data_IF_502723725476
#
_entry.id   IF_502723725476
#
_cell.length_a   1.000
_cell.length_b   1.000
_cell.length_c   1.000
_cell.angle_alpha   90.00
_cell.angle_beta   90.00
_cell.angle_gamma   90.00
#
_symmetry.space_group_name_H-M   'P 1'
#
loop_
_entity.id
_entity.type
_entity.pdbx_description
1 polymer ?
#
# COMPACT_ATOMS: atom_id res chain seq x y z
N UNK A 1 -21.60 -2.87 -12.64
CA UNK A 1 -20.25 -3.33 -12.09
C UNK A 1 -20.15 -2.26 -10.36
N UNK A 2 -19.94 -2.63 -9.03
CA UNK A 2 -20.29 -1.71 -8.50
C UNK A 2 -18.79 -1.32 -7.89
N UNK A 3 -18.30 -0.20 -8.24
CA UNK A 3 -17.24 0.58 -8.05
C UNK A 3 -16.80 1.35 -6.22
N UNK A 4 -16.21 0.24 -6.09
CA UNK A 4 -15.71 0.78 -4.49
C UNK A 4 -14.86 1.74 -4.89
N UNK A 5 -15.68 3.07 -3.87
CA UNK A 5 -14.83 4.25 -3.56
C UNK A 5 -13.36 4.48 -2.94
N UNK A 6 -12.06 4.74 -4.05
CA UNK A 6 -10.85 4.41 -3.46
C UNK A 6 -10.83 4.51 -1.73
N UNK A 7 -11.81 5.60 -1.08
CA UNK A 7 -12.06 5.74 0.45
C UNK A 7 -12.83 5.22 1.15
N UNK A 8 -12.80 3.49 0.46
CA UNK A 8 -13.71 2.72 1.09
C UNK A 8 -12.38 1.24 1.68
N UNK A 9 -11.12 2.11 2.08
CA UNK A 9 -10.20 1.55 2.14
C UNK A 9 -9.89 -0.19 2.10
N UNK A 10 -10.16 -1.13 3.12
CA UNK A 10 -10.04 -2.72 3.17
C UNK A 10 -11.01 -2.85 1.91
N UNK A 11 -11.77 -2.46 1.85
CA UNK A 11 -13.35 -3.02 0.98
C UNK A 11 -13.18 -3.08 -0.62
N UNK A 12 -12.62 -1.79 -0.87
CA UNK A 12 -11.57 -1.38 -2.40
C UNK A 12 -10.19 -2.48 -2.89
N UNK A 13 -9.75 -2.49 -1.98
CA UNK A 13 -8.34 -3.13 -1.90
C UNK A 13 -9.07 -5.17 -2.15
N UNK A 14 -9.95 -5.44 -1.46
CA UNK A 14 -10.60 -7.07 -1.56
C UNK A 14 -11.18 -6.78 -3.09
N UNK A 15 -12.02 -5.94 -3.12
CA UNK A 15 -12.92 -5.70 -4.34
C UNK A 15 -11.72 -6.00 -6.20
N UNK A 16 -10.83 -5.29 -5.48
CA UNK A 16 -9.66 -5.32 -6.55
C UNK A 16 -9.00 -6.58 -6.73
N UNK A 17 -8.98 -7.08 -5.72
CA UNK A 17 -8.44 -8.54 -5.84
C UNK A 17 -9.48 -9.12 -6.03
N UNK A 18 -10.21 -9.14 -6.02
CA UNK A 18 -11.57 -9.68 -6.63
C UNK A 18 -11.84 -9.85 -7.93
N UNK A 19 -11.21 -8.55 -8.81
CA UNK A 19 -11.18 -8.80 -10.14
C UNK A 19 -10.01 -9.29 -10.91
N UNK A 20 -8.76 -9.50 -10.17
CA UNK A 20 -7.68 -10.25 -10.18
C UNK A 20 -7.57 -11.15 -10.25
N UNK A 21 -7.85 -12.23 -9.06
CA UNK A 21 -7.74 -13.07 -8.31
C UNK A 21 -8.86 -13.80 -9.28
N UNK A 22 -8.90 -15.47 -10.14
CA UNK A 22 -9.66 -15.79 -10.24
C UNK A 22 -9.90 -17.41 -9.40
N UNK A 23 -11.03 -17.69 -9.29
CA UNK A 23 -11.50 -19.19 -8.63
C UNK A 23 -10.46 -18.64 -6.91
N UNK A 24 -10.57 -17.73 -6.11
CA UNK A 24 -9.91 -17.90 -4.83
C UNK A 24 -10.97 -19.29 -4.09
N UNK A 25 -9.94 -19.88 -3.75
CA UNK A 25 -10.53 -20.80 -2.57
C UNK A 25 -10.64 -20.90 -1.39
N UNK A 26 -10.27 -19.52 -0.99
CA UNK A 26 -10.75 -18.94 0.25
C UNK A 26 -10.38 -17.42 0.45
N UNK A 27 -10.84 -16.59 1.42
CA UNK A 27 -10.94 -15.80 1.63
C UNK A 27 -9.15 -15.43 2.11
N UNK A 28 -8.11 -16.47 2.96
CA UNK A 28 -7.21 -16.11 2.89
C UNK A 28 -6.16 -16.12 1.80
N UNK A 29 -6.48 -16.89 1.33
CA UNK A 29 -5.91 -17.51 -0.46
C UNK A 29 -5.84 -15.91 -1.33
N UNK A 30 -6.85 -14.95 -0.98
CA UNK A 30 -6.19 -13.75 -1.21
C UNK A 30 -5.34 -12.78 -0.43
N UNK A 31 -5.42 -13.38 0.67
CA UNK A 31 -4.19 -12.25 1.44
C UNK A 31 -2.57 -13.37 0.90
N UNK A 32 -2.46 -14.78 -0.16
CA UNK A 32 -1.73 -15.08 -0.88
C UNK A 32 -0.96 -14.62 -1.75
N UNK A 33 -0.15 -14.35 -2.02
CA UNK A 33 0.83 -13.69 -3.41
C UNK A 33 2.08 -14.65 -3.05
N UNK A 34 2.42 -15.21 -4.49
CA UNK A 34 3.83 -16.06 -4.50
C UNK A 34 3.93 -17.05 -3.18
N UNK A 35 2.62 -17.45 -2.61
CA UNK A 35 3.01 -18.40 -1.18
C UNK A 35 3.76 -17.43 -0.20
N UNK A 36 3.08 -16.18 -0.27
CA UNK A 36 3.30 -15.52 1.29
C UNK A 36 1.82 -14.35 1.48
N UNK A 37 1.86 -15.23 2.93
CA UNK A 37 0.73 -14.71 3.22
C UNK A 37 0.72 -12.72 3.66
N UNK A 38 0.13 -12.31 3.53
CA UNK A 38 0.09 -10.98 3.50
C UNK A 38 -1.36 -10.32 4.62
N UNK A 39 -1.30 -9.35 5.64
CA UNK A 39 -1.98 -9.40 7.24
C UNK A 39 -3.30 -8.30 6.35
N UNK A 40 -2.96 -7.66 5.01
CA UNK A 40 -4.22 -6.64 5.27
C UNK A 40 -4.28 -6.57 3.47
N UNK A 41 -5.75 -6.40 3.05
CA UNK A 41 -5.90 -6.92 1.39
C UNK A 41 -4.90 -5.65 0.88
N UNK A 42 -4.63 -4.62 1.56
CA UNK A 42 -3.92 -3.24 0.81
C UNK A 42 -2.24 -4.49 0.30
N UNK A 43 -1.36 -4.57 1.19
CA UNK A 43 -0.28 -5.26 1.52
C UNK A 43 -0.39 -6.14 0.26
N UNK A 44 -1.51 -7.28 0.14
CA UNK A 44 -1.61 -8.55 -1.14
C UNK A 44 -1.82 -7.66 -2.52
N UNK A 45 -2.43 -6.63 -2.60
CA UNK A 45 -2.81 -5.75 -3.95
C UNK A 45 -1.17 -5.41 -4.25
N UNK A 46 -0.43 -5.08 -3.11
CA UNK A 46 0.51 -4.17 -3.32
C UNK A 46 1.75 -4.85 -4.16
N UNK A 47 1.83 -6.07 -3.31
CA UNK A 47 2.60 -7.69 -3.50
C UNK A 47 2.34 -8.29 -5.39
N UNK A 48 1.07 -7.95 -5.46
CA UNK A 48 0.70 -8.28 -6.76
C UNK A 48 0.74 -7.30 -7.42
N UNK A 49 1.32 -6.39 -7.33
CA UNK A 49 1.77 -4.68 -8.56
C UNK A 49 0.54 -4.14 -8.92
N UNK A 50 -0.53 -4.48 -8.05
CA UNK A 50 -2.11 -3.62 -8.31
C UNK A 50 -2.14 -2.02 -7.44
N UNK A 51 -0.80 -2.06 -6.47
CA UNK A 51 -0.90 -0.61 -5.90
C UNK A 51 0.43 -0.24 -6.04
N UNK A 52 1.06 0.97 -6.20
CA UNK A 52 2.33 1.41 -5.53
C UNK A 52 2.35 1.62 -4.01
N UNK A 53 3.77 1.35 -3.96
CA UNK A 53 3.81 1.13 -2.34
C UNK A 53 4.36 3.20 -1.93
N UNK A 54 3.43 3.64 -1.41
CA UNK A 54 3.60 4.85 -1.19
C UNK A 54 4.70 5.26 0.21
N UNK A 55 5.36 4.23 0.67
CA UNK A 55 5.99 4.04 1.82
C UNK A 55 7.56 4.65 1.80
N UNK A 56 7.53 4.89 -0.08
CA UNK A 56 8.88 4.99 -0.16
C UNK A 56 9.06 7.17 0.38
N UNK A 57 7.96 7.83 0.91
CA UNK A 57 8.28 8.95 1.41
C UNK A 57 8.47 8.73 2.85
N UNK A 58 7.65 8.21 3.41
CA UNK A 58 7.79 7.36 4.99
C UNK A 58 9.58 7.30 4.86
N UNK A 59 10.02 6.57 4.71
CA UNK A 59 11.34 5.97 4.67
C UNK A 59 12.58 6.69 4.20
N UNK A 60 11.97 8.09 2.91
CA UNK A 60 13.11 8.73 3.00
C UNK A 60 12.78 10.25 4.55
N UNK A 61 11.45 10.26 5.01
CA UNK A 61 11.77 10.88 5.98
C UNK A 61 12.27 10.51 7.37
N UNK A 62 11.79 8.94 7.51
CA UNK A 62 13.12 8.28 8.99
C UNK A 62 14.05 8.39 8.58
N UNK A 63 15.15 8.21 7.55
CA UNK A 63 15.85 8.20 6.85
C UNK A 63 16.95 10.20 7.67
N UNK A 64 15.81 10.55 6.88
CA UNK A 64 16.60 12.46 6.75
C UNK A 64 16.59 12.74 8.25
N UNK A 65 15.67 11.66 9.33
CA UNK A 65 15.81 12.52 10.64
C UNK A 65 17.05 11.97 11.33
N UNK A 66 17.65 10.75 10.55
CA UNK A 66 18.89 10.15 11.39
C UNK A 66 20.07 11.02 10.79
N UNK A 67 20.15 11.78 9.56
CA UNK A 67 21.06 11.96 8.87
C UNK A 67 20.81 13.33 8.82
N UNK A 68 19.99 14.28 9.08
CA UNK A 68 19.51 15.75 8.77
C UNK A 68 19.38 16.90 9.96
N UNK A 69 19.56 17.89 10.00
CA UNK A 69 18.84 19.06 11.14
C UNK A 69 17.46 18.87 10.83
N UNK A 70 16.84 19.07 12.04
CA UNK A 70 15.45 19.65 12.34
C UNK A 70 14.48 20.60 11.23
N UNK A 71 15.64 21.58 10.74
CA UNK A 71 15.45 22.47 9.64
C UNK A 71 15.11 21.79 8.44
N UNK A 72 16.42 20.70 7.87
CA UNK A 72 16.22 20.39 6.81
C UNK A 72 15.55 19.24 6.44
N UNK A 73 15.09 18.57 7.82
CA UNK A 73 13.74 17.51 7.64
C UNK A 73 12.64 18.46 7.84
N UNK A 74 12.16 19.05 8.23
CA UNK A 74 10.83 19.94 7.73
C UNK A 74 10.65 20.73 6.36
N UNK A 75 12.21 20.94 5.71
CA UNK A 75 11.90 21.64 3.85
C UNK A 75 12.02 20.81 3.09
N UNK A 76 12.09 19.28 3.34
CA UNK A 76 11.80 18.05 2.85
C UNK A 76 10.06 17.63 3.29
N UNK A 77 9.84 17.45 4.11
CA UNK A 77 8.47 17.35 4.50
C UNK A 77 7.69 18.22 3.23
N UNK A 78 7.78 19.70 3.18
CA UNK A 78 7.17 20.79 2.41
C UNK A 78 7.55 20.62 1.01
N UNK A 79 9.09 19.83 0.79
CA UNK A 79 9.06 19.45 -0.52
C UNK A 79 8.01 18.43 -0.90
N UNK A 80 7.45 17.01 -0.20
CA UNK A 80 7.09 16.35 -0.46
C UNK A 80 5.35 16.78 -0.65
N UNK A 81 5.00 17.46 0.03
CA UNK A 81 3.83 17.85 -0.20
C UNK A 81 3.47 19.04 -1.21
N UNK A 82 4.29 19.27 -2.14
CA UNK A 82 4.11 20.35 -3.13
C UNK A 82 4.16 19.38 -4.49
#
# INVERSE_FOLDING_TARGET
MYFANPNSGERFYLRLLLTVVKGPSSFESLYSVDGIEHKTYREACIARGLLEDDNEWDKCLEEAVIMKTGHQVRRLFCLILT
#
